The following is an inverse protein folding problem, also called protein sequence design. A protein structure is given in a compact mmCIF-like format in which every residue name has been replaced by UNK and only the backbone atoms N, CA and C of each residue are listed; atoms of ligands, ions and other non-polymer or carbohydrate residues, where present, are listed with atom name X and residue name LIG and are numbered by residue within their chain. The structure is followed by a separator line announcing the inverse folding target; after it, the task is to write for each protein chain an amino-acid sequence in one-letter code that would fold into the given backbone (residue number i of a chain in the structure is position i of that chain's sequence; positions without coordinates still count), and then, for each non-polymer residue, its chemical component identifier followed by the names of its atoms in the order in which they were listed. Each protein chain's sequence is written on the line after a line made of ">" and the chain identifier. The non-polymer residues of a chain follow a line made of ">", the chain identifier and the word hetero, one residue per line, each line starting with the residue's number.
data_IF_086308002903
#
_entry.id   IF_086308002903
#
_cell.length_a   1.000
_cell.length_b   1.000
_cell.length_c   1.000
_cell.angle_alpha   90.00
_cell.angle_beta   90.00
_cell.angle_gamma   90.00
#
_symmetry.space_group_name_H-M   'P 1'
#
loop_
_entity.id
_entity.type
_entity.pdbx_description
1 polymer ?
#
# COMPACT_ATOMS: atom_id res chain seq x y z
N UNK A 1 27.25 10.89 -10.83
CA UNK A 1 26.27 10.26 -9.88
C UNK A 1 26.88 10.16 -8.24
N UNK A 2 25.97 9.93 -7.31
CA UNK A 2 26.51 9.46 -5.94
C UNK A 2 26.58 8.03 -5.75
N UNK A 3 28.21 8.36 -5.48
CA UNK A 3 28.51 6.60 -4.79
C UNK A 3 27.77 5.96 -4.40
N UNK A 4 27.58 4.71 -5.08
CA UNK A 4 26.71 3.66 -4.13
C UNK A 4 26.84 3.37 -3.06
N UNK A 5 28.42 2.98 -2.89
CA UNK A 5 29.05 2.58 -1.31
C UNK A 5 28.63 3.62 -0.39
N UNK A 6 28.35 4.76 -0.51
CA UNK A 6 28.16 5.91 0.67
C UNK A 6 26.74 5.76 0.69
N UNK A 7 26.00 5.59 -0.42
CA UNK A 7 24.46 5.29 -0.27
C UNK A 7 24.01 4.18 0.66
N UNK A 8 24.36 2.98 0.47
CA UNK A 8 24.28 2.09 1.22
C UNK A 8 24.86 2.18 3.25
N UNK A 9 25.94 3.11 2.85
CA UNK A 9 26.55 3.11 4.49
C UNK A 9 25.89 4.28 5.41
N UNK A 10 24.90 4.79 4.71
CA UNK A 10 24.01 6.04 5.13
C UNK A 10 23.57 5.42 6.50
N UNK A 11 23.88 6.02 8.25
CA UNK A 11 23.47 5.04 9.12
C UNK A 11 22.41 5.10 9.34
N UNK A 12 21.43 6.62 8.81
CA UNK A 12 19.90 6.52 8.65
C UNK A 12 19.54 5.38 8.18
N UNK A 13 19.82 4.18 7.27
CA UNK A 13 19.10 3.31 6.53
C UNK A 13 18.56 3.64 5.68
N UNK A 14 18.40 4.99 5.30
CA UNK A 14 16.99 5.28 4.81
C UNK A 14 18.11 6.19 3.61
N UNK A 15 18.66 6.19 2.35
CA UNK A 15 19.63 6.58 0.77
C UNK A 15 18.93 7.94 0.41
N UNK A 16 17.70 8.18 0.82
CA UNK A 16 16.97 9.02 0.01
C UNK A 16 16.99 10.53 0.23
N UNK A 17 17.32 10.71 1.52
CA UNK A 17 17.80 12.15 1.36
C UNK A 17 18.76 12.88 0.91
N UNK A 18 19.74 11.99 1.35
CA UNK A 18 21.30 12.36 0.96
C UNK A 18 21.16 11.99 -0.78
N UNK A 19 20.14 10.80 -1.26
CA UNK A 19 20.59 10.75 -2.46
C UNK A 19 19.95 12.20 -3.11
N UNK A 20 19.04 13.40 -2.36
CA UNK A 20 17.85 14.68 -3.08
C UNK A 20 19.53 15.50 -2.55
N UNK A 21 20.12 15.62 -1.56
CA UNK A 21 20.81 16.39 -1.31
C UNK A 21 22.26 16.31 -2.64
N UNK A 22 22.65 15.21 -3.04
CA UNK A 22 23.65 15.04 -3.60
C UNK A 22 23.50 14.98 -5.38
N UNK A 23 21.87 15.20 -6.10
CA UNK A 23 21.51 15.25 -6.70
C UNK A 23 20.79 16.79 -7.10
N UNK A 24 20.62 17.51 -5.66
CA UNK A 24 20.45 19.03 -6.18
C UNK A 24 21.83 20.26 -5.74
N UNK A 25 22.81 19.34 -5.73
CA UNK A 25 23.90 20.26 -5.29
C UNK A 25 24.27 20.92 -4.00
N UNK A 26 22.68 20.87 -3.36
CA UNK A 26 22.24 21.85 -1.67
C UNK A 26 21.75 21.18 -0.73
N UNK A 27 22.13 21.33 0.73
CA UNK A 27 21.16 20.95 1.61
C UNK A 27 19.67 21.22 1.78
N UNK A 28 19.24 23.11 1.16
CA UNK A 28 17.81 23.30 1.08
C UNK A 28 17.06 22.44 0.04
N UNK A 29 17.97 22.52 -1.05
CA UNK A 29 17.72 22.20 -2.11
C UNK A 29 16.72 20.35 -2.07
N UNK A 30 17.77 19.29 -1.47
CA UNK A 30 17.23 17.96 -0.92
C UNK A 30 15.92 18.54 0.15
N UNK A 31 16.33 19.13 0.93
CA UNK A 31 15.12 19.27 1.85
C UNK A 31 13.97 19.61 1.33
N UNK A 32 13.60 20.46 0.14
CA UNK A 32 12.30 20.83 -0.27
C UNK A 32 11.68 19.43 -1.38
N UNK A 33 12.86 19.08 -1.78
CA UNK A 33 12.31 17.86 -2.43
C UNK A 33 11.66 16.60 -1.23
N UNK A 34 12.44 16.09 -0.33
CA UNK A 34 12.09 15.60 1.08
C UNK A 34 10.50 15.73 1.37
N UNK A 35 10.42 17.32 1.41
CA UNK A 35 9.31 17.37 2.05
C UNK A 35 7.74 17.64 1.15
N UNK A 36 7.90 17.78 -0.45
CA UNK A 36 7.69 17.20 -1.20
C UNK A 36 7.47 15.86 -1.50
N UNK A 37 7.91 15.27 -1.50
CA UNK A 37 7.81 13.33 -1.09
C UNK A 37 6.94 12.79 0.28
N UNK A 38 7.50 13.45 1.31
CA UNK A 38 6.39 13.48 2.68
C UNK A 38 4.79 13.80 2.09
N UNK A 39 4.50 14.99 2.06
CA UNK A 39 3.36 15.39 0.63
C UNK A 39 2.59 14.18 -0.25
N UNK A 40 3.69 13.62 -0.77
CA UNK A 40 2.81 12.86 -1.69
C UNK A 40 2.46 11.50 -0.58
N UNK A 41 3.32 11.08 0.31
CA UNK A 41 2.98 9.79 1.09
C UNK A 41 2.09 10.02 2.10
N UNK A 42 1.17 11.16 2.12
CA UNK A 42 0.31 11.28 2.94
C UNK A 42 -0.96 11.49 2.06
N UNK A 43 -0.70 11.91 0.72
CA UNK A 43 -1.99 11.97 -0.16
C UNK A 43 -1.98 10.21 -0.46
N UNK A 44 -1.16 9.68 -0.64
CA UNK A 44 -0.92 8.17 -1.05
C UNK A 44 -1.69 6.82 -0.04
N UNK A 45 -1.02 7.33 0.89
CA UNK A 45 -1.29 6.76 3.00
C UNK A 45 -3.56 7.28 2.73
N UNK A 46 -3.54 8.09 2.42
CA UNK A 46 -5.19 8.17 2.31
C UNK A 46 -5.89 7.65 1.68
N UNK A 47 -5.53 7.50 -0.21
CA UNK A 47 -5.89 6.63 -0.74
C UNK A 47 -6.13 5.50 -0.75
N UNK A 48 -4.41 4.64 -0.07
CA UNK A 48 -4.39 3.38 0.07
C UNK A 48 -5.20 3.26 1.59
N UNK A 49 -5.45 3.77 2.34
CA UNK A 49 -6.19 3.51 3.83
C UNK A 49 -8.17 3.75 3.24
N UNK A 50 -8.52 3.96 2.15
CA UNK A 50 -9.73 4.73 1.81
C UNK A 50 -9.84 3.15 0.86
N UNK A 51 -9.11 2.27 -0.16
CA UNK A 51 -8.77 1.36 -0.95
C UNK A 51 -8.86 -0.16 0.11
N UNK A 52 -8.61 0.08 1.44
CA UNK A 52 -8.34 -0.96 1.96
C UNK A 52 -9.57 -1.19 2.66
N UNK A 53 -10.66 -0.09 3.03
CA UNK A 53 -11.46 0.01 3.93
C UNK A 53 -12.81 -0.20 3.08
N UNK A 54 -12.34 0.06 1.42
CA UNK A 54 -13.79 -0.41 0.61
C UNK A 54 -13.76 -2.41 0.28
N UNK A 55 -12.40 -2.49 0.27
CA UNK A 55 -12.05 -4.15 0.17
C UNK A 55 -12.56 -4.64 1.17
N UNK A 56 -12.30 -4.59 2.51
CA UNK A 56 -12.79 -4.83 3.72
C UNK A 56 -14.58 -4.83 3.65
N UNK A 57 -15.13 -3.70 3.58
CA UNK A 57 -16.41 -3.98 3.31
C UNK A 57 -16.97 -4.64 2.38
N UNK A 58 -16.43 -4.93 1.19
CA UNK A 58 -16.99 -5.96 -0.06
C UNK A 58 -16.89 -7.21 0.67
N UNK A 59 -15.75 -7.60 1.37
CA UNK A 59 -15.60 -8.84 1.49
C UNK A 59 -16.79 -9.23 2.90
N UNK A 60 -17.05 -8.16 3.82
CA UNK A 60 -17.82 -8.13 4.51
C UNK A 60 -18.99 -8.82 4.22
N UNK A 61 -19.24 -8.19 2.80
CA UNK A 61 -20.79 -7.88 2.13
C UNK A 61 -20.82 -10.01 1.81
N UNK A 62 -20.28 -10.28 1.36
CA UNK A 62 -19.26 -11.73 1.00
C UNK A 62 -19.84 -12.50 2.05
N UNK A 63 -19.42 -12.30 3.42
CA UNK A 63 -19.63 -13.22 4.65
C UNK A 63 -18.21 -13.66 5.19
N UNK A 64 -17.39 -13.16 4.14
CA UNK A 64 -15.84 -13.76 4.62
C UNK A 64 -15.14 -13.13 5.43
N UNK A 65 -15.82 -12.29 6.10
CA UNK A 65 -14.80 -11.61 7.67
C UNK A 65 -15.91 -11.86 9.05
N UNK A 66 -15.13 -12.45 9.90
CA UNK A 66 -16.07 -12.36 11.38
C UNK A 66 -16.41 -11.37 11.68
N UNK A 67 -17.95 -11.32 12.20
CA UNK A 67 -18.81 -10.18 12.16
C UNK A 67 -19.05 -9.04 11.52
N UNK A 68 -18.59 -9.76 9.93
CA UNK A 68 -19.52 -9.06 8.77
C UNK A 68 -20.35 -8.35 8.80
N UNK A 69 -21.75 -8.27 9.48
CA UNK A 69 -22.44 -7.21 9.83
C UNK A 69 -22.14 -6.31 10.46
N UNK A 70 -20.50 -6.05 11.15
CA UNK A 70 -20.35 -4.73 11.53
C UNK A 70 -19.30 -3.64 10.95
N UNK A 71 -18.69 -4.58 9.80
CA UNK A 71 -18.07 -4.43 9.16
C UNK A 71 -18.98 -4.03 7.61
N UNK A 72 -19.45 -4.55 7.28
CA UNK A 72 -20.89 -4.08 6.08
C UNK A 72 -21.64 -3.02 6.32
N UNK A 73 -21.97 -2.43 7.78
CA UNK A 73 -22.79 -1.03 7.96
C UNK A 73 -21.81 0.24 7.27
N UNK A 74 -22.58 0.77 6.60
CA UNK A 74 -22.13 2.26 5.94
C UNK A 74 -23.31 3.38 6.69
N UNK A 75 -22.10 4.52 6.82
CA UNK A 75 -22.61 5.44 7.86
C UNK A 75 -23.92 6.38 6.28
N UNK A 76 -24.67 6.07 6.80
CA UNK A 76 -25.60 7.13 5.78
C UNK A 76 -25.26 8.24 5.70
N UNK A 77 -24.33 9.52 6.69
CA UNK A 77 -23.88 10.72 6.28
C UNK A 77 -23.29 10.89 5.80
N UNK A 78 -22.06 9.86 5.39
CA UNK A 78 -21.12 10.41 4.75
C UNK A 78 -20.98 9.19 3.67
N UNK A 79 -21.62 8.37 3.70
CA UNK A 79 -21.48 7.50 2.40
C UNK A 79 -20.49 5.98 2.48
N UNK A 80 -19.81 6.31 3.95
CA UNK A 80 -18.32 5.47 3.91
C UNK A 80 -18.24 4.46 5.25
N UNK A 81 -18.21 3.20 4.60
CA UNK A 81 -17.99 1.81 5.92
C UNK A 81 -17.29 2.56 6.71
N UNK A 82 -17.67 3.55 7.97
CA UNK A 82 -16.59 3.95 8.85
C UNK A 82 -15.81 2.43 10.14
N UNK A 83 -16.85 1.52 10.44
CA UNK A 83 -16.14 0.83 11.18
C UNK A 83 -15.24 0.02 10.40
N UNK A 84 -15.22 -0.16 9.11
CA UNK A 84 -14.22 -1.05 8.21
C UNK A 84 -13.37 -0.10 7.87
N UNK A 85 -12.90 1.16 8.13
CA UNK A 85 -12.18 2.23 8.17
C UNK A 85 -11.27 1.98 9.10
N UNK A 86 -11.93 2.24 10.27
CA UNK A 86 -11.26 2.14 11.68
C UNK A 86 -10.78 1.17 12.21
N UNK A 87 -11.37 -0.14 11.50
CA UNK A 87 -10.45 -1.10 12.03
C UNK A 87 -9.13 -1.53 10.86
N UNK A 88 -9.09 -1.05 9.87
CA UNK A 88 -8.14 -0.98 8.43
C UNK A 88 -7.00 0.11 9.07
N UNK A 89 -7.51 0.99 9.97
CA UNK A 89 -6.44 2.21 10.17
C UNK A 89 -5.90 1.60 11.55
N UNK A 90 -6.48 0.66 12.62
CA UNK A 90 -5.92 0.19 13.78
C UNK A 90 -5.05 -0.65 13.34
N UNK A 91 -5.18 -1.78 12.74
CA UNK A 91 -4.64 -2.73 11.99
C UNK A 91 -3.37 -2.66 11.28
N UNK A 92 -3.35 -0.93 10.45
CA UNK A 92 -2.12 -0.66 9.95
C UNK A 92 -1.38 0.11 10.62
N UNK A 93 -1.90 0.70 12.12
CA UNK A 93 -1.02 1.40 13.00
C UNK A 93 -0.80 0.12 13.29
N UNK A 94 -0.88 -0.55 14.40
CA UNK A 94 -0.49 -1.70 14.81
C UNK A 94 0.96 -2.82 14.23
N UNK A 95 0.52 -2.70 12.53
CA UNK A 95 1.51 -3.37 11.97
C UNK A 95 2.99 -2.22 11.81
N UNK A 96 2.47 -0.53 11.97
CA UNK A 96 3.28 0.49 11.93
C UNK A 96 4.45 -0.16 13.41
N UNK A 97 3.47 -0.30 14.11
CA UNK A 97 4.31 -0.41 15.48
C UNK A 97 5.51 -1.73 15.50
N UNK A 98 5.21 -2.49 14.77
CA UNK A 98 6.54 -3.25 14.33
C UNK A 98 7.83 -2.78 13.71
N UNK A 99 7.85 -1.93 13.56
CA UNK A 99 8.74 -1.40 13.02
C UNK A 99 9.74 -0.59 14.04
N UNK A 100 8.93 -0.20 15.16
CA UNK A 100 9.71 0.18 16.17
C UNK A 100 10.71 -1.03 16.89
N UNK A 101 10.22 -1.97 17.03
CA UNK A 101 10.96 -2.91 17.60
C UNK A 101 11.58 -4.14 16.60
N UNK A 102 11.66 -4.09 15.71
CA UNK A 102 12.53 -4.76 14.72
C UNK A 102 12.57 -3.82 12.98
N UNK A 103 13.47 -3.06 12.61
CA UNK A 103 12.98 -3.44 10.98
C UNK A 103 13.49 -4.14 9.89
N UNK A 104 13.90 -5.54 10.80
CA UNK A 104 14.07 -6.26 9.95
C UNK A 104 12.55 -7.86 9.74
N UNK A 105 11.71 -6.91 10.74
CA UNK A 105 10.23 -7.92 10.93
C UNK A 105 10.03 -7.10 10.54
N UNK A 106 9.87 -5.75 10.45
CA UNK A 106 8.78 -4.87 9.14
C UNK A 106 9.17 -5.40 7.62
N UNK A 107 10.19 -5.29 7.32
CA UNK A 107 10.97 -5.83 5.71
C UNK A 107 9.99 -7.04 5.60
N UNK A 108 10.80 -7.80 6.43
CA UNK A 108 9.49 -9.22 6.16
C UNK A 108 8.24 -9.58 5.44
N UNK A 109 7.62 -8.84 6.48
CA UNK A 109 6.21 -8.58 6.53
C UNK A 109 5.94 -7.61 5.29
N UNK A 110 6.76 -6.81 4.91
CA UNK A 110 6.33 -5.67 3.86
C UNK A 110 6.73 -6.69 2.31
N UNK A 111 7.88 -7.11 2.67
CA UNK A 111 7.97 -8.63 1.45
C UNK A 111 7.43 -9.35 0.98
N UNK A 112 6.56 -9.90 2.39
CA UNK A 112 5.52 -11.00 1.93
C UNK A 112 4.03 -10.30 1.15
N UNK A 113 3.73 -9.10 1.96
CA UNK A 113 2.60 -8.07 1.25
C UNK A 113 2.68 -8.21 0.01
N UNK A 114 3.95 -7.81 -0.38
CA UNK A 114 4.62 -7.49 -1.98
C UNK A 114 4.16 -8.87 -3.04
N UNK A 115 4.52 -9.77 -2.28
CA UNK A 115 4.77 -11.25 -3.10
C UNK A 115 3.10 -11.72 -2.90
N UNK A 116 2.05 -11.64 -2.02
CA UNK A 116 0.60 -11.83 -2.19
C UNK A 116 0.28 -10.66 -3.08
N UNK A 117 0.31 -9.83 -3.25
CA UNK A 117 -0.09 -8.82 -3.94
C UNK A 117 0.10 -9.25 -5.64
N UNK A 118 1.56 -9.53 -5.58
CA UNK A 118 1.61 -9.81 -6.94
C UNK A 118 1.28 -11.08 -7.53
N UNK A 119 1.16 -11.99 -6.90
CA UNK A 119 0.39 -13.50 -6.78
C UNK A 119 -1.09 -13.03 -7.10
N UNK A 120 -1.64 -12.20 -6.38
CA UNK A 120 -2.79 -11.59 -6.14
C UNK A 120 -3.45 -11.25 -8.23
N UNK A 121 -2.37 -10.47 -8.50
CA UNK A 121 -2.39 -9.89 -9.85
C UNK A 121 -1.80 -11.20 -10.84
N UNK A 122 -0.98 -12.07 -10.82
CA UNK A 122 -0.69 -12.85 -11.44
C UNK A 122 -1.73 -13.71 -11.92
N UNK A 123 -3.11 -14.45 -10.71
CA UNK A 123 -3.39 -15.00 -10.83
C UNK A 123 -4.41 -15.13 -11.66
N UNK A 124 -5.47 -13.76 -12.27
CA UNK A 124 -6.24 -13.95 -13.24
C UNK A 124 -5.91 -13.61 -14.62
N UNK A 125 -4.51 -13.07 -14.94
CA UNK A 125 -3.52 -13.34 -16.00
C UNK A 125 -3.35 -15.29 -16.01
N UNK A 126 -2.69 -16.22 -15.36
CA UNK A 126 -2.68 -17.26 -15.30
C UNK A 126 -4.05 -17.83 -15.71
N UNK A 127 -5.28 -17.59 -15.07
CA UNK A 127 -6.68 -18.26 -15.41
C UNK A 127 -6.80 -17.96 -16.62
N UNK A 128 -6.96 -16.87 -17.78
CA UNK A 128 -6.54 -16.53 -18.85
C UNK A 128 -6.15 -17.36 -19.86
N UNK A 129 -4.80 -17.46 -19.51
CA UNK A 129 -3.45 -18.12 -20.28
C UNK A 129 -4.34 -19.60 -20.51
N UNK A 130 -4.44 -20.24 -19.31
CA UNK A 130 -5.25 -21.75 -19.20
C UNK A 130 -6.75 -21.89 -19.69
N UNK A 131 -7.45 -20.96 -19.28
CA UNK A 131 -8.95 -21.23 -20.06
C UNK A 131 -9.15 -20.72 -21.11
N UNK A 132 -7.92 -19.90 -21.75
CA UNK A 132 -8.89 -18.81 -23.07
C UNK A 132 -9.43 -18.04 -22.76
N UNK A 133 -9.03 -16.69 -23.52
CA UNK A 133 -9.74 -15.84 -23.87
C UNK A 133 -11.77 -15.84 -23.82
N UNK A 134 -12.10 -16.79 -23.34
CA UNK A 134 -13.54 -16.86 -23.38
C UNK A 134 -14.15 -16.52 -22.15
N UNK A 135 -14.08 -16.01 -21.25
CA UNK A 135 -14.45 -15.47 -20.10
C UNK A 135 -14.39 -13.66 -20.18
N UNK A 136 -13.74 -13.60 -21.42
CA UNK A 136 -13.35 -12.11 -22.00
C UNK A 136 -14.35 -11.53 -23.09
N UNK A 137 -14.61 -13.02 -23.69
CA UNK A 137 -15.46 -12.62 -24.98
C UNK A 137 -17.05 -11.97 -24.82
N UNK A 138 -17.53 -11.65 -23.31
CA UNK A 138 -18.58 -11.27 -23.35
C UNK A 138 -18.43 -9.93 -22.34
N UNK A 139 -17.16 -9.37 -21.72
CA UNK A 139 -17.08 -8.34 -21.37
C UNK A 139 -17.16 -6.86 -22.48
N UNK A 140 -17.64 -6.31 -21.64
CA UNK A 140 -18.30 -4.53 -22.75
C UNK A 140 -16.83 -3.97 -23.42
N UNK A 141 -15.81 -4.34 -23.08
CA UNK A 141 -14.82 -3.80 -23.68
C UNK A 141 -13.71 -5.12 -24.55
N UNK A 142 -13.93 -5.27 -25.52
CA UNK A 142 -13.38 -5.88 -26.68
C UNK A 142 -12.05 -5.27 -27.37
N UNK A 143 -10.89 -6.02 -26.65
CA UNK A 143 -9.50 -5.13 -27.52
C UNK A 143 -8.99 -6.22 -28.58
#
# INVERSE_FOLDING_TARGET
>A
MPDVDKLLAVPTGQPIGYLFMAATGSADGGFGLLFLLVGIQFFAGIGSLTAASRCLYAFSRDGAVPGSSIWSKINKRYDVPLHALLLSTLIQGLLGLIYLGSSAAFNAFTGVATICLSASYALPVFILLFRGRYLVDSAPFHL
#
